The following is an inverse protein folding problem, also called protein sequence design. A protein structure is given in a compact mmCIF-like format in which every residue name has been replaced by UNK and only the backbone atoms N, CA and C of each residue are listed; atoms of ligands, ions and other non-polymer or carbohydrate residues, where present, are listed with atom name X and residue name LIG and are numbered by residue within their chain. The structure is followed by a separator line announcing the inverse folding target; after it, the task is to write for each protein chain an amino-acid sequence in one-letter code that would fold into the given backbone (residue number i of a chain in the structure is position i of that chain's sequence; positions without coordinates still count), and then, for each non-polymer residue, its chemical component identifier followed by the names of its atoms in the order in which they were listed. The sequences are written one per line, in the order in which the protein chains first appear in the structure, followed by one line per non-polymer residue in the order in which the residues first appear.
data_IF_192491820712
#
_entry.id   IF_192491820712
#
_cell.length_a   1.000
_cell.length_b   1.000
_cell.length_c   1.000
_cell.angle_alpha   90.00
_cell.angle_beta   90.00
_cell.angle_gamma   90.00
#
_symmetry.space_group_name_H-M   'P 1'
#
loop_
_entity.id
_entity.type
_entity.pdbx_description
1 polymer ?
#
# COMPACT_ATOMS: atom_id res chain seq x y z
N UNK A 1 -27.52 4.88 32.74
CA UNK A 1 -27.46 3.16 32.09
C UNK A 1 -27.16 3.46 30.87
N UNK A 2 -25.71 4.15 30.69
CA UNK A 2 -25.47 4.75 29.20
C UNK A 2 -25.92 3.34 28.03
N UNK A 3 -26.48 3.56 26.98
CA UNK A 3 -26.48 3.08 26.02
C UNK A 3 -25.08 3.36 25.07
N UNK A 4 -23.99 2.79 24.94
CA UNK A 4 -22.82 2.53 24.60
C UNK A 4 -22.76 1.94 23.14
N UNK A 5 -23.41 2.42 21.85
CA UNK A 5 -23.43 1.40 20.94
C UNK A 5 -21.97 1.64 20.42
N UNK A 6 -21.33 0.54 21.36
CA UNK A 6 -19.66 -0.10 21.20
C UNK A 6 -19.56 -1.04 19.57
N UNK A 7 -20.34 -0.63 18.67
CA UNK A 7 -20.57 -1.82 17.42
C UNK A 7 -20.12 -0.64 15.69
N UNK A 8 -20.17 0.48 15.92
CA UNK A 8 -19.76 1.47 15.18
C UNK A 8 -18.35 0.92 14.10
N UNK A 9 -17.99 0.02 13.29
CA UNK A 9 -17.28 0.13 12.79
C UNK A 9 -16.79 1.96 11.52
N UNK A 10 -15.72 2.12 12.00
CA UNK A 10 -15.34 3.53 11.22
C UNK A 10 -14.21 3.59 10.57
N UNK A 11 -14.15 3.90 9.55
CA UNK A 11 -13.58 4.08 8.13
C UNK A 11 -12.32 5.47 8.36
N UNK A 12 -11.08 5.33 8.59
CA UNK A 12 -10.33 6.13 7.92
C UNK A 12 -9.27 6.34 6.60
N UNK A 13 -9.56 6.83 5.89
CA UNK A 13 -8.73 6.78 4.71
C UNK A 13 -8.89 5.38 3.96
N UNK A 14 -10.32 4.92 3.83
CA UNK A 14 -10.60 3.35 3.66
C UNK A 14 -10.16 2.61 4.48
N UNK A 15 -9.16 2.70 5.41
CA UNK A 15 -9.04 1.35 6.40
C UNK A 15 -9.73 1.47 7.50
N UNK A 16 -10.43 0.54 7.84
CA UNK A 16 -11.27 -0.09 9.09
C UNK A 16 -10.23 0.19 10.25
N UNK A 17 -11.16 0.86 11.20
CA UNK A 17 -10.12 1.33 12.50
C UNK A 17 -11.54 0.68 13.77
N UNK A 18 -10.45 -0.18 14.50
CA UNK A 18 -11.39 -0.76 15.51
C UNK A 18 -11.00 -0.32 17.32
N UNK A 19 -11.44 0.13 17.92
CA UNK A 19 -11.63 0.72 18.92
C UNK A 19 -11.77 -0.38 20.33
N UNK A 20 -12.17 -1.79 19.63
CA UNK A 20 -12.17 -2.77 20.70
C UNK A 20 -11.43 -4.13 20.33
N UNK A 21 -10.54 -4.35 21.31
CA UNK A 21 -9.88 -6.12 20.85
C UNK A 21 -10.90 -6.75 21.19
N UNK A 22 -11.72 -7.06 20.86
CA UNK A 22 -13.01 -8.45 21.08
C UNK A 22 -12.60 -9.41 20.07
N UNK A 23 -11.30 -9.35 18.63
CA UNK A 23 -10.86 -9.68 18.02
C UNK A 23 -9.01 -10.41 18.42
N UNK A 24 -8.68 -11.47 18.53
CA UNK A 24 -7.63 -11.63 18.77
C UNK A 24 -6.34 -11.01 17.86
N UNK A 25 -7.05 -10.42 16.37
CA UNK A 25 -6.46 -10.34 15.14
C UNK A 25 -6.79 -9.19 15.15
N UNK A 26 -5.72 -8.60 13.95
CA UNK A 26 -6.49 -7.56 13.48
C UNK A 26 -7.29 -7.99 11.84
N UNK A 27 -8.12 -6.59 11.73
CA UNK A 27 -8.47 -7.46 10.41
C UNK A 27 -7.74 -7.54 9.57
N UNK A 28 -6.98 -6.52 9.17
CA UNK A 28 -5.41 -6.39 8.11
C UNK A 28 -4.77 -7.92 8.42
N UNK A 29 -4.65 -8.30 9.57
CA UNK A 29 -3.98 -9.70 10.04
C UNK A 29 -4.67 -10.65 8.93
N UNK A 30 -6.25 -10.84 9.19
CA UNK A 30 -7.12 -11.67 8.44
C UNK A 30 -7.32 -11.85 6.96
N UNK A 31 -7.24 -10.10 5.88
CA UNK A 31 -7.20 -9.85 5.25
C UNK A 31 -5.82 -10.36 4.38
N UNK A 32 -4.82 -10.32 4.94
CA UNK A 32 -3.25 -10.86 4.38
C UNK A 32 -3.38 -12.39 4.12
N UNK A 33 -3.98 -13.01 4.94
CA UNK A 33 -3.62 -14.28 4.77
C UNK A 33 -4.82 -14.95 3.39
N UNK A 34 -5.11 -14.03 2.67
CA UNK A 34 -6.12 -14.23 1.86
C UNK A 34 -6.28 -13.42 0.44
N UNK A 35 -5.44 -12.21 0.40
CA UNK A 35 -5.14 -11.23 -0.10
C UNK A 35 -4.58 -11.50 -1.51
N UNK A 36 -4.69 -11.09 -2.71
CA UNK A 36 -4.27 -11.16 -3.85
C UNK A 36 -2.81 -10.57 -3.98
N UNK A 37 -1.84 -11.30 -4.49
CA UNK A 37 -0.54 -10.38 -5.12
C UNK A 37 -0.42 -8.69 -5.33
N UNK A 38 0.08 -8.07 -4.70
CA UNK A 38 -0.40 -6.59 -5.60
C UNK A 38 0.33 -6.35 -6.81
N UNK A 39 0.15 -5.54 -7.70
CA UNK A 39 0.11 -5.54 -9.46
C UNK A 39 1.21 -4.84 -9.27
N UNK A 40 2.35 -5.56 -10.51
CA UNK A 40 3.52 -5.19 -10.97
C UNK A 40 3.28 -4.09 -11.77
N UNK A 41 4.17 -2.91 -11.62
CA UNK A 41 4.42 -2.17 -12.69
C UNK A 41 4.37 -2.67 -14.42
N UNK A 42 3.40 -1.88 -15.27
CA UNK A 42 4.24 -2.14 -16.78
C UNK A 42 6.01 -2.04 -17.18
N UNK A 43 6.07 -3.11 -18.09
CA UNK A 43 7.98 -3.08 -18.40
C UNK A 43 8.12 -1.54 -18.93
N UNK A 44 9.19 -1.19 -17.66
CA UNK A 44 9.91 0.13 -18.62
C UNK A 44 9.82 0.39 -20.04
N UNK A 45 10.24 -0.43 -20.53
CA UNK A 45 10.48 -0.24 -22.46
C UNK A 45 8.93 0.12 -22.94
N UNK A 46 8.07 0.25 -22.48
CA UNK A 46 6.91 0.80 -22.58
C UNK A 46 7.02 2.57 -22.69
N UNK A 47 7.91 2.85 -22.01
CA UNK A 47 7.81 4.41 -21.55
C UNK A 47 9.25 5.05 -21.79
N UNK A 48 9.57 5.08 -22.78
CA UNK A 48 11.10 5.63 -23.05
C UNK A 48 11.37 6.65 -22.22
N UNK A 49 10.34 7.60 -22.60
CA UNK A 49 10.56 8.82 -21.06
C UNK A 49 10.76 8.60 -19.73
N UNK A 50 10.21 7.58 -19.22
CA UNK A 50 10.24 7.36 -17.66
C UNK A 50 11.81 6.51 -17.59
N UNK A 51 12.07 6.08 -18.73
CA UNK A 51 13.31 5.05 -18.97
C UNK A 51 14.03 5.88 -18.98
N UNK A 52 14.33 7.09 -19.61
CA UNK A 52 15.34 8.04 -19.40
C UNK A 52 15.53 8.70 -18.19
N UNK A 53 14.31 9.58 -17.89
CA UNK A 53 14.64 9.77 -16.65
C UNK A 53 14.94 9.35 -15.47
N UNK A 54 14.51 8.00 -15.50
CA UNK A 54 14.56 7.01 -13.89
C UNK A 54 16.51 6.81 -14.45
N UNK A 55 16.79 6.18 -15.35
CA UNK A 55 18.40 6.36 -15.41
C UNK A 55 19.06 7.35 -15.38
N UNK A 56 18.67 8.73 -15.76
CA UNK A 56 19.71 10.11 -15.95
C UNK A 56 19.68 10.85 -14.33
N UNK A 57 18.50 10.43 -13.76
CA UNK A 57 18.36 11.39 -12.74
C UNK A 57 17.91 9.85 -11.05
N UNK A 58 18.72 9.35 -11.12
CA UNK A 58 17.98 8.09 -9.81
C UNK A 58 17.97 8.57 -8.54
N UNK A 59 18.38 9.61 -8.13
CA UNK A 59 18.18 10.49 -7.30
C UNK A 59 16.99 11.30 -6.77
N UNK A 60 16.22 11.14 -7.81
CA UNK A 60 14.86 12.22 -7.65
C UNK A 60 13.86 10.76 -7.58
N UNK A 61 14.27 9.46 -7.86
CA UNK A 61 13.42 8.22 -7.53
C UNK A 61 13.49 7.26 -6.28
N UNK A 62 15.03 7.77 -5.80
CA UNK A 62 15.51 7.20 -4.98
C UNK A 62 13.99 6.61 -3.59
N UNK A 63 13.76 5.42 -3.00
CA UNK A 63 12.87 5.06 -2.60
C UNK A 63 14.04 4.86 -0.43
N UNK A 64 13.46 5.72 -0.08
CA UNK A 64 14.29 5.88 0.99
C UNK A 64 12.99 5.11 2.08
N UNK A 65 13.14 3.62 2.12
CA UNK A 65 12.29 2.82 3.36
C UNK A 65 12.79 2.76 4.79
N UNK A 66 11.94 3.24 5.12
CA UNK A 66 12.50 3.51 6.68
C UNK A 66 12.68 2.33 7.66
N UNK A 67 11.78 1.20 6.86
CA UNK A 67 11.68 -0.04 7.51
C UNK A 67 12.98 -1.06 7.47
N UNK A 68 13.17 -1.81 8.75
CA UNK A 68 14.55 -2.75 8.02
C UNK A 68 13.93 -4.17 7.56
N UNK A 69 13.81 -3.77 6.26
CA UNK A 69 13.64 -4.93 5.31
C UNK A 69 14.01 -6.43 5.38
N UNK A 70 15.51 -6.20 5.79
CA UNK A 70 15.54 -7.56 6.13
C UNK A 70 15.39 -8.36 7.47
N UNK A 71 14.78 -7.67 8.48
CA UNK A 71 14.24 -8.25 9.39
C UNK A 71 12.93 -8.13 9.47
N UNK A 72 12.22 -7.49 8.28
CA UNK A 72 10.93 -7.40 7.49
C UNK A 72 10.46 -8.72 7.21
N UNK A 73 11.39 -9.52 6.21
CA UNK A 73 11.69 -10.27 5.62
C UNK A 73 11.79 -11.56 6.46
N UNK A 74 12.45 -11.82 7.32
CA UNK A 74 12.70 -12.72 7.85
C UNK A 74 11.12 -13.28 9.17
N UNK A 75 10.63 -11.91 9.92
CA UNK A 75 9.69 -12.44 9.97
C UNK A 75 8.32 -12.75 9.85
N UNK A 76 8.90 -12.31 8.43
CA UNK A 76 7.17 -12.85 7.34
C UNK A 76 7.60 -14.24 6.16
N UNK A 77 8.68 -14.92 7.15
CA UNK A 77 9.27 -15.89 6.48
C UNK A 77 8.99 -17.12 5.87
N UNK A 78 7.22 -17.18 7.48
CA UNK A 78 6.47 -18.38 7.91
C UNK A 78 5.13 -17.34 7.23
N UNK A 79 4.98 -16.59 6.79
CA UNK A 79 3.62 -16.62 6.52
C UNK A 79 2.92 -17.80 5.48
N UNK A 80 2.28 -17.77 5.78
CA UNK A 80 1.11 -18.49 4.43
C UNK A 80 0.69 -18.14 3.00
N UNK A 81 0.61 -16.75 3.35
CA UNK A 81 0.53 -16.05 2.00
C UNK A 81 1.85 -15.93 1.52
N UNK A 82 2.34 -16.39 0.61
CA UNK A 82 4.24 -15.96 0.10
C UNK A 82 3.82 -15.07 -0.68
N UNK A 83 3.11 -15.58 -2.17
CA UNK A 83 2.16 -14.43 -2.72
C UNK A 83 2.38 -13.33 -2.18
N UNK A 84 1.93 -12.67 -1.72
CA UNK A 84 1.24 -11.59 -1.03
C UNK A 84 2.29 -11.00 -0.78
N UNK A 85 3.14 -11.93 0.22
CA UNK A 85 4.40 -11.37 0.66
C UNK A 85 5.21 -10.69 -0.10
N UNK A 86 5.72 -11.13 -0.87
CA UNK A 86 7.04 -11.14 -2.05
C UNK A 86 6.36 -9.92 -2.66
N UNK A 87 5.16 -9.35 -3.27
CA UNK A 87 4.61 -8.50 -3.60
C UNK A 87 4.82 -7.19 -2.89
N UNK A 88 4.39 -7.67 -1.45
CA UNK A 88 4.72 -5.78 -0.70
C UNK A 88 6.09 -5.69 -0.02
N UNK A 89 7.20 -7.13 -0.14
CA UNK A 89 8.23 -6.63 -0.32
C UNK A 89 8.74 -6.32 -1.50
N UNK A 90 8.64 -6.61 -2.60
CA UNK A 90 8.66 -5.85 -3.48
C UNK A 90 8.76 -4.42 -3.65
N UNK A 91 7.12 -3.87 -3.68
CA UNK A 91 6.76 -2.43 -3.54
C UNK A 91 7.46 -1.98 -2.36
N UNK A 92 8.08 -2.14 -1.53
CA UNK A 92 8.89 -1.72 -0.14
C UNK A 92 10.11 -1.44 -0.73
N UNK A 93 10.69 -2.55 -1.67
CA UNK A 93 12.00 -2.04 -2.49
C UNK A 93 12.11 -1.06 -3.33
N UNK A 94 11.31 -1.35 -4.32
CA UNK A 94 11.21 -1.14 -5.48
C UNK A 94 10.01 0.11 -5.84
N UNK A 95 8.81 0.53 -4.40
CA UNK A 95 7.76 1.08 -4.74
C UNK A 95 7.07 0.55 -5.32
N UNK A 96 5.65 0.49 -4.57
CA UNK A 96 4.58 0.47 -5.49
C UNK A 96 4.00 0.69 -6.59
N UNK A 97 3.02 -0.16 -7.61
CA UNK A 97 2.94 0.55 -8.58
C UNK A 97 1.31 1.17 -7.82
N UNK A 98 1.31 2.54 -8.33
CA UNK A 98 -0.45 2.71 -7.81
C UNK A 98 -1.37 2.17 -8.55
N UNK A 99 -2.15 1.63 -7.19
CA UNK A 99 -3.64 1.20 -7.69
C UNK A 99 -4.62 2.25 -7.85
N UNK A 100 -3.84 3.58 -8.25
CA UNK A 100 -4.82 4.68 -8.41
C UNK A 100 -5.01 4.75 -9.92
N UNK A 101 -6.50 4.97 -10.14
CA UNK A 101 -7.40 5.27 -11.98
C UNK A 101 -6.71 6.57 -11.90
N UNK A 102 -6.25 6.74 -13.20
CA UNK A 102 -6.02 8.18 -13.41
C UNK A 102 -7.35 8.49 -13.20
N UNK A 103 -7.76 9.88 -12.81
CA UNK A 103 -8.85 10.80 -12.42
C UNK A 103 -9.19 11.49 -14.03
N UNK A 104 -10.59 11.15 -14.30
CA UNK A 104 -10.93 11.57 -15.28
C UNK A 104 -11.26 12.89 -15.68
N UNK A 105 -11.13 13.50 -16.89
CA UNK A 105 -11.24 14.60 -17.08
C UNK A 105 -11.93 15.87 -16.56
N UNK A 106 -13.28 15.03 -16.25
CA UNK A 106 -14.15 16.30 -14.60
C UNK A 106 -14.26 15.96 -13.93
N UNK A 107 -12.91 15.43 -13.37
CA UNK A 107 -12.20 15.53 -11.90
C UNK A 107 -12.04 16.73 -11.66
N UNK A 108 -12.82 18.06 -10.83
CA UNK A 108 -12.44 19.42 -10.81
C UNK A 108 -11.36 19.17 -9.71
N UNK A 109 -10.07 19.51 -10.01
CA UNK A 109 -9.61 20.01 -8.85
C UNK A 109 -9.92 21.05 -8.11
N UNK A 110 -10.17 20.63 -6.84
CA UNK A 110 -10.87 21.78 -5.81
C UNK A 110 -9.56 22.26 -5.43
N UNK A 111 -10.12 23.75 -5.05
CA UNK A 111 -9.15 25.04 -5.22
C UNK A 111 -8.27 24.52 -3.33
N UNK A 112 -8.50 23.67 -2.74
CA UNK A 112 -7.86 23.34 -1.67
C UNK A 112 -6.39 23.06 -1.79
N UNK A 113 -6.59 22.56 -2.74
CA UNK A 113 -5.33 21.51 -3.48
C UNK A 113 -4.28 22.84 -4.49
N UNK A 114 -4.59 23.99 -4.97
CA UNK A 114 -4.24 24.63 -5.45
C UNK A 114 -2.66 25.03 -4.48
N UNK A 115 -1.48 24.86 -4.84
CA UNK A 115 -0.66 25.42 -4.33
C UNK A 115 -0.37 27.12 -4.70
#
# INVERSE_FOLDING_TARGET
LTNNNFHSQWFKRGFEWDWVVSSRYSKATKASLQAVPLQKPPPISDDKTADYAIRTFPHLFKIVCPINMGRLELLLKDHHNQPFVMSVLDGLHNSFWPMSEIPADNVVINKNHSI
#
